data_IF_614103235829
#
_entry.id   IF_614103235829
#
_cell.length_a   1.000
_cell.length_b   1.000
_cell.length_c   1.000
_cell.angle_alpha   90.00
_cell.angle_beta   90.00
_cell.angle_gamma   90.00
#
_symmetry.space_group_name_H-M   'P 1'
#
loop_
_entity.id
_entity.type
_entity.pdbx_description
1 polymer ?
#
# COMPACT_ATOMS: atom_id res chain seq x y z
N UNK A 1 11.15 12.86 9.35
CA UNK A 1 10.24 12.53 10.04
C UNK A 1 9.94 11.32 9.75
N UNK A 2 9.94 10.32 10.98
CA UNK A 2 9.97 8.70 11.11
C UNK A 2 8.41 8.34 11.64
N UNK A 3 7.82 9.29 12.67
CA UNK A 3 6.72 9.32 13.45
C UNK A 3 6.19 10.23 12.97
N UNK A 4 4.97 9.62 12.95
CA UNK A 4 3.38 10.66 12.24
C UNK A 4 2.60 10.13 13.29
N UNK A 5 0.99 11.00 14.10
CA UNK A 5 0.56 10.06 14.94
C UNK A 5 0.35 9.68 16.30
N UNK A 6 2.23 9.49 16.59
CA UNK A 6 2.22 8.50 17.50
C UNK A 6 2.94 7.24 16.60
N UNK A 7 3.14 6.76 15.48
CA UNK A 7 3.07 5.80 14.79
C UNK A 7 4.81 5.62 14.40
N UNK A 8 5.55 4.74 14.79
CA UNK A 8 7.06 5.13 14.01
C UNK A 8 6.51 4.00 12.56
N UNK A 9 6.40 5.06 11.36
CA UNK A 9 6.36 4.69 10.03
C UNK A 9 7.27 3.89 9.50
N UNK A 10 8.92 3.86 9.85
CA UNK A 10 9.62 3.19 9.39
C UNK A 10 9.52 1.87 9.83
N UNK A 11 9.22 1.28 11.17
CA UNK A 11 9.39 -0.12 11.66
C UNK A 11 7.62 -0.65 11.08
N UNK A 12 6.82 0.15 11.06
CA UNK A 12 5.71 -0.40 10.04
C UNK A 12 5.91 -0.89 9.33
N UNK A 13 6.40 -0.10 8.31
CA UNK A 13 6.91 -0.71 6.71
C UNK A 13 7.62 -1.75 6.65
N UNK A 14 8.68 -1.87 7.45
CA UNK A 14 9.77 -3.09 7.96
C UNK A 14 8.83 -4.22 8.34
N UNK A 15 7.85 -4.42 8.13
CA UNK A 15 6.95 -5.53 8.70
C UNK A 15 6.55 -6.49 7.22
N UNK A 16 6.28 -5.32 5.88
CA UNK A 16 6.34 -5.44 4.74
C UNK A 16 7.10 -6.09 4.12
N UNK A 17 7.18 -6.71 2.67
CA UNK A 17 8.25 -7.52 1.45
C UNK A 17 8.63 -6.17 0.71
N UNK A 18 9.23 -5.46 1.15
CA UNK A 18 9.51 -3.97 0.56
C UNK A 18 11.00 -4.52 0.74
N UNK A 19 12.12 -3.97 -0.24
CA UNK A 19 13.38 -4.44 -0.08
C UNK A 19 13.95 -3.19 -0.49
N UNK A 20 13.30 -2.33 -0.16
CA UNK A 20 13.85 -0.63 -0.22
C UNK A 20 14.14 -0.03 1.01
N UNK A 21 15.10 1.22 1.08
CA UNK A 21 15.54 2.07 1.81
C UNK A 21 14.08 3.03 2.28
N UNK A 22 13.80 3.29 3.53
CA UNK A 22 12.73 3.82 4.27
C UNK A 22 13.15 5.38 3.82
N UNK A 23 12.71 6.35 3.15
CA UNK A 23 13.14 7.76 3.08
C UNK A 23 12.35 8.78 4.07
N UNK A 24 10.99 8.74 3.95
CA UNK A 24 10.56 9.56 4.44
C UNK A 24 8.53 9.11 4.52
N UNK A 25 7.70 9.39 5.41
CA UNK A 25 5.98 9.07 5.40
C UNK A 25 5.50 10.11 6.26
N UNK A 26 4.38 10.43 5.59
CA UNK A 26 3.50 11.28 6.27
C UNK A 26 2.16 10.80 5.88
N UNK A 27 1.11 11.77 6.75
CA UNK A 27 -0.15 11.18 6.36
C UNK A 27 -0.44 11.89 5.67
N UNK A 28 -1.72 11.31 4.08
CA UNK A 28 -2.54 11.48 3.97
C UNK A 28 -3.80 11.40 4.27
N UNK A 29 -4.36 12.90 4.83
CA UNK A 29 -5.22 13.64 5.24
C UNK A 29 -6.74 13.45 4.53
N UNK A 30 -6.82 12.97 3.61
CA UNK A 30 -7.82 13.32 2.35
C UNK A 30 -9.31 12.24 2.39
N UNK A 31 -8.71 11.01 2.96
CA UNK A 31 -9.22 9.79 3.38
C UNK A 31 -10.05 9.84 4.89
N UNK A 32 -11.42 9.68 4.70
CA UNK A 32 -12.29 9.66 5.88
C UNK A 32 -12.48 8.39 6.98
N UNK A 33 -12.57 7.55 5.46
CA UNK A 33 -12.55 6.01 6.65
C UNK A 33 -11.10 5.40 6.93
N UNK A 34 -10.13 4.76 6.36
CA UNK A 34 -8.88 4.87 6.98
C UNK A 34 -8.07 5.87 7.16
N UNK A 35 -6.74 4.67 8.46
CA UNK A 35 -5.54 5.91 8.08
C UNK A 35 -4.82 5.84 6.92
N UNK A 36 -4.32 6.77 6.24
CA UNK A 36 -3.60 6.68 5.13
C UNK A 36 -2.22 7.89 5.22
N UNK A 37 -1.18 6.74 4.79
CA UNK A 37 -0.07 7.15 4.33
C UNK A 37 0.52 7.02 3.48
N UNK A 38 1.77 7.89 3.52
CA UNK A 38 2.42 7.95 1.80
C UNK A 38 3.65 8.13 2.45
N UNK A 39 4.25 6.86 2.17
CA UNK A 39 5.47 6.10 2.28
C UNK A 39 6.85 6.30 0.62
N UNK A 40 7.76 6.95 1.01
CA UNK A 40 8.73 7.19 0.60
C UNK A 40 9.98 6.20 0.24
N UNK A 41 10.41 5.22 -0.37
CA UNK A 41 11.41 4.92 -0.34
C UNK A 41 12.67 4.58 -1.24
N UNK A 42 14.09 4.26 -0.97
CA UNK A 42 14.81 4.33 -2.29
C UNK A 42 15.15 2.79 -2.53
N UNK A 43 15.08 2.47 -3.53
CA UNK A 43 15.56 1.17 -4.66
C UNK A 43 16.34 1.41 -5.48
N UNK A 44 17.79 1.18 -5.33
CA UNK A 44 18.18 0.80 -6.41
C UNK A 44 18.65 2.24 -6.74
N UNK A 45 18.96 3.41 -6.08
CA UNK A 45 18.66 5.11 -6.62
C UNK A 45 17.60 5.33 -6.70
N UNK A 46 16.37 4.89 -7.28
CA UNK A 46 15.13 5.50 -7.83
C UNK A 46 14.44 5.40 -5.95
N UNK A 47 13.34 6.72 -6.21
CA UNK A 47 12.44 6.97 -5.17
C UNK A 47 10.86 5.85 -5.87
N UNK A 48 10.40 5.09 -5.02
CA UNK A 48 9.31 4.54 -5.22
C UNK A 48 8.58 5.08 -3.63
N UNK A 49 7.11 5.18 -4.33
CA UNK A 49 6.27 5.74 -3.31
C UNK A 49 5.25 4.39 -2.84
N UNK A 50 4.46 4.67 -1.80
CA UNK A 50 4.07 3.59 -1.27
C UNK A 50 2.23 3.91 -0.75
N UNK A 51 1.78 3.38 -0.32
CA UNK A 51 0.71 3.80 -0.08
C UNK A 51 -0.06 2.56 1.07
N UNK A 52 0.57 3.22 2.85
CA UNK A 52 0.34 2.39 3.98
C UNK A 52 -0.66 2.55 4.35
N UNK A 53 -2.08 1.68 4.32
CA UNK A 53 -2.85 1.69 4.85
C UNK A 53 -3.61 1.11 6.60
N UNK A 54 -4.16 1.72 7.65
CA UNK A 54 -4.07 1.37 8.85
C UNK A 54 -6.35 1.16 8.86
N UNK A 55 -6.61 -0.01 7.96
CA UNK A 55 -7.71 -0.46 7.81
C UNK A 55 -8.63 0.07 9.47
N UNK A 56 -9.34 0.74 9.35
CA UNK A 56 -10.78 1.16 10.50
C UNK A 56 -11.45 0.24 10.57
N UNK A 57 -11.41 -0.51 12.08
CA UNK A 57 -12.01 -1.52 11.93
C UNK A 57 -13.58 -1.64 12.91
N UNK A 58 -13.60 -0.08 13.09
CA UNK A 58 -15.26 0.56 13.76
C UNK A 58 -15.89 0.30 12.16
N UNK A 59 -15.38 1.08 10.98
CA UNK A 59 -16.45 0.75 9.98
C UNK A 59 -16.51 -0.59 9.58
N UNK A 60 -15.32 -1.33 9.33
CA UNK A 60 -14.82 -2.99 9.18
C UNK A 60 -14.67 -3.68 10.04
N UNK A 61 -15.32 -4.25 10.78
CA UNK A 61 -15.30 -5.30 11.87
C UNK A 61 -14.49 -6.22 11.94
N UNK A 62 -14.39 -7.00 10.51
CA UNK A 62 -13.80 -7.60 9.46
C UNK A 62 -12.58 -7.14 8.70
N UNK A 63 -11.52 -7.13 8.64
CA UNK A 63 -10.77 -6.41 8.10
C UNK A 63 -10.27 -7.45 6.90
N UNK A 64 -10.20 -8.86 7.92
CA UNK A 64 -9.30 -9.64 6.69
C UNK A 64 -10.29 -9.68 5.18
N UNK A 65 -11.55 -9.72 5.91
CA UNK A 65 -12.61 -10.10 4.73
C UNK A 65 -12.67 -9.11 3.50
N UNK A 66 -12.00 -7.73 4.11
CA UNK A 66 -11.91 -6.45 3.25
C UNK A 66 -10.49 -6.57 2.46
N UNK A 67 -9.55 -7.04 3.06
CA UNK A 67 -8.36 -7.33 2.45
C UNK A 67 -8.43 -8.12 1.32
N UNK A 68 -9.21 -9.52 1.43
CA UNK A 68 -9.71 -10.54 0.84
C UNK A 68 -10.16 -10.71 -0.86
N UNK A 69 -11.40 -9.44 -0.66
CA UNK A 69 -11.79 -8.92 -1.90
C UNK A 69 -10.84 -7.94 -2.18
N UNK A 70 -9.69 -7.25 -1.61
CA UNK A 70 -8.89 -6.27 -2.50
C UNK A 70 -8.27 -7.22 -3.41
N UNK A 71 -7.35 -8.18 -2.63
CA UNK A 71 -7.07 -9.42 -3.32
C UNK A 71 -7.38 -10.20 -4.28
N UNK A 72 -8.96 -10.68 -4.23
CA UNK A 72 -9.67 -11.19 -5.26
C UNK A 72 -9.58 -10.20 -6.35
N UNK A 73 -10.34 -8.71 -6.47
CA UNK A 73 -10.21 -8.18 -6.98
C UNK A 73 -9.31 -7.21 -7.65
N UNK A 74 -7.94 -7.25 -7.51
CA UNK A 74 -6.81 -7.04 -7.69
C UNK A 74 -6.09 -8.21 -8.78
N UNK A 75 -6.41 -9.11 -8.20
CA UNK A 75 -5.87 -10.53 -9.36
C UNK A 75 -6.63 -10.37 -10.14
N UNK A 76 -7.80 -10.75 -9.91
CA UNK A 76 -8.92 -10.73 -11.07
C UNK A 76 -8.53 -9.32 -12.29
N UNK A 77 -8.16 -8.20 -12.07
CA UNK A 77 -7.87 -7.29 -12.73
C UNK A 77 -6.79 -7.21 -13.40
N UNK A 78 -5.94 -7.70 -12.91
CA UNK A 78 -4.43 -8.16 -13.25
C UNK A 78 -4.15 -8.99 -14.57
N UNK A 79 -5.49 -10.41 -13.69
CA UNK A 79 -5.10 -11.44 -15.04
C UNK A 79 -5.75 -10.58 -16.40
N UNK A 80 -7.56 -10.33 -16.55
CA UNK A 80 -7.62 -10.00 -17.09
C UNK A 80 -7.38 -8.38 -18.21
N UNK A 81 -6.65 -7.44 -17.58
CA UNK A 81 -6.34 -6.24 -18.05
C UNK A 81 -4.17 -7.23 -18.58
N UNK A 82 -3.54 -7.83 -17.94
CA UNK A 82 -2.77 -8.47 -18.83
C UNK A 82 -2.70 -9.98 -20.03
N UNK A 83 -3.93 -10.34 -19.92
CA UNK A 83 -4.52 -11.16 -21.27
C UNK A 83 -4.98 -10.13 -22.49
N UNK A 84 -5.27 -8.77 -22.27
CA UNK A 84 -5.59 -7.82 -23.12
C UNK A 84 -4.54 -7.45 -23.91
N UNK A 85 -3.66 -7.02 -22.37
CA UNK A 85 -2.45 -6.24 -23.17
C UNK A 85 -1.67 -5.90 -21.66
N UNK A 86 -0.19 -6.57 -22.18
CA UNK A 86 0.94 -7.00 -21.21
C UNK A 86 1.73 -5.42 -20.57
N UNK A 87 1.45 -4.52 -21.42
CA UNK A 87 2.31 -3.32 -21.14
C UNK A 87 1.67 -2.47 -20.24
N UNK A 88 3.02 -2.54 -19.14
CA UNK A 88 2.93 -1.61 -17.73
C UNK A 88 1.98 -2.19 -17.06
N UNK A 89 1.38 -3.21 -16.76
CA UNK A 89 0.50 -3.94 -15.23
C UNK A 89 0.48 -3.10 -13.96
N UNK A 90 2.00 -2.75 -14.13
CA UNK A 90 2.61 -2.26 -12.81
C UNK A 90 2.03 -0.81 -12.02
N UNK A 91 1.60 -0.08 -13.39
CA UNK A 91 0.71 1.20 -13.45
C UNK A 91 -1.00 1.29 -14.12
N UNK A 92 -1.39 -0.29 -14.60
CA UNK A 92 -2.35 -0.38 -14.90
C UNK A 92 -3.10 -0.83 -13.83
N UNK A 93 -2.60 -1.84 -12.72
CA UNK A 93 -3.40 -2.79 -11.67
C UNK A 93 -2.55 -2.26 -10.33
N UNK A 94 -3.41 -2.75 -9.09
CA UNK A 94 -2.95 -2.53 -7.88
C UNK A 94 -1.66 -3.20 -7.56
N UNK A 95 -1.14 -3.65 -6.65
CA UNK A 95 -0.22 -4.83 -5.82
C UNK A 95 -0.15 -4.47 -4.86
N UNK A 96 -0.44 -6.01 -3.68
CA UNK A 96 -0.32 -5.81 -2.55
C UNK A 96 0.88 -6.11 -2.28
N UNK A 97 1.05 -5.23 -1.02
CA UNK A 97 2.63 -6.55 -0.81
C UNK A 97 2.41 -6.68 0.57
N UNK A 98 2.99 -7.91 0.78
CA UNK A 98 2.40 -8.68 2.08
C UNK A 98 3.31 -8.59 3.08
#
# INVERSE_FOLDING_TARGET
MTEVNGFNLEKLISQFQIVAEFVEGHVWTKGHINDTYIITCRQGGTRIRYILQRINHHVFPYPELVMQNVKLTTEHLRKKIGAEDRHDLTRRTMTLVP
#
